data_IF_360588341119
#
_entry.id   IF_360588341119
#
_cell.length_a   1.000
_cell.length_b   1.000
_cell.length_c   1.000
_cell.angle_alpha   90.00
_cell.angle_beta   90.00
_cell.angle_gamma   90.00
#
_symmetry.space_group_name_H-M   'P 1'
#
loop_
_entity.id
_entity.type
_entity.pdbx_description
1 polymer ?
#
# COMPACT_ATOMS: atom_id res chain seq x y z
N UNK A 1 22.84 7.06 -20.05
CA UNK A 1 22.36 6.05 -19.68
C UNK A 1 21.96 5.65 -18.26
N UNK A 2 23.36 5.36 -17.46
CA UNK A 2 23.17 4.67 -16.05
C UNK A 2 22.22 5.56 -15.26
N UNK A 3 22.60 6.92 -15.40
CA UNK A 3 22.24 8.33 -14.79
C UNK A 3 20.83 8.49 -14.45
N UNK A 4 19.98 7.84 -15.92
CA UNK A 4 18.14 7.98 -16.17
C UNK A 4 18.06 7.40 -15.14
N UNK A 5 18.25 5.80 -15.56
CA UNK A 5 17.98 4.59 -15.00
C UNK A 5 17.72 4.60 -13.30
N UNK A 6 18.84 5.05 -13.22
CA UNK A 6 18.78 5.44 -11.36
C UNK A 6 17.80 6.63 -10.83
N UNK A 7 17.35 7.47 -11.25
CA UNK A 7 16.71 8.46 -11.12
C UNK A 7 15.20 7.41 -11.48
N UNK A 8 14.68 6.89 -12.25
CA UNK A 8 13.96 6.40 -12.89
C UNK A 8 13.40 5.14 -11.61
N UNK A 9 14.61 4.48 -10.91
CA UNK A 9 14.40 3.57 -10.19
C UNK A 9 14.19 4.23 -8.60
N UNK A 10 14.63 5.36 -8.41
CA UNK A 10 14.35 5.67 -7.21
C UNK A 10 12.76 6.60 -7.14
N UNK A 11 12.52 7.07 -8.28
CA UNK A 11 11.07 7.17 -8.36
C UNK A 11 9.92 6.10 -8.13
N UNK A 12 10.18 4.92 -8.79
CA UNK A 12 9.92 3.71 -8.75
C UNK A 12 9.63 3.34 -7.30
N UNK A 13 10.70 3.31 -6.11
CA UNK A 13 10.83 3.10 -4.90
C UNK A 13 10.44 3.64 -4.30
N UNK A 14 9.69 5.30 -4.10
CA UNK A 14 9.54 6.35 -3.51
C UNK A 14 8.00 6.01 -3.52
N UNK A 15 7.47 5.76 -5.07
CA UNK A 15 6.06 5.71 -5.27
C UNK A 15 5.38 4.52 -4.51
N UNK A 16 6.42 3.04 -4.01
CA UNK A 16 5.97 2.05 -3.59
C UNK A 16 6.06 2.73 -1.98
N UNK A 17 7.01 3.07 -1.56
CA UNK A 17 6.63 3.78 -0.30
C UNK A 17 5.99 4.50 0.27
N UNK A 18 5.30 5.39 -0.54
CA UNK A 18 4.30 6.63 -0.88
C UNK A 18 3.10 5.31 -0.35
N UNK A 19 2.87 4.46 -1.39
CA UNK A 19 1.57 3.26 -1.67
C UNK A 19 1.56 3.22 -0.27
N UNK A 20 2.72 2.41 0.42
CA UNK A 20 2.65 1.70 1.41
C UNK A 20 1.85 2.60 2.76
N UNK A 21 2.67 3.79 2.96
CA UNK A 21 2.06 4.79 3.79
C UNK A 21 0.31 5.19 3.56
N UNK A 22 -0.06 5.57 2.38
CA UNK A 22 -1.25 5.69 2.09
C UNK A 22 -2.15 4.00 2.57
N UNK A 23 -2.05 3.16 2.17
CA UNK A 23 -2.56 1.64 2.81
C UNK A 23 -2.17 1.42 3.96
N UNK A 24 -1.46 1.97 4.89
CA UNK A 24 -1.18 1.51 6.38
C UNK A 24 -2.36 2.79 7.15
N UNK A 25 -2.82 3.91 6.60
CA UNK A 25 -3.17 4.96 6.74
C UNK A 25 -4.29 4.55 6.55
N UNK A 26 -5.13 4.31 5.35
CA UNK A 26 -6.22 3.49 5.05
C UNK A 26 -6.84 2.35 6.01
N UNK A 27 -6.21 1.43 6.13
CA UNK A 27 -6.55 0.42 6.91
C UNK A 27 -6.24 1.01 8.47
N UNK A 28 -5.85 1.87 9.41
CA UNK A 28 -6.05 2.41 10.33
C UNK A 28 -7.69 3.60 10.54
N UNK A 29 -7.26 4.03 9.59
CA UNK A 29 -8.52 4.55 9.53
C UNK A 29 -10.51 3.74 9.12
N UNK A 30 -10.00 2.56 8.62
CA UNK A 30 -11.35 1.86 8.40
C UNK A 30 -10.79 0.88 9.64
N UNK A 31 -10.47 0.58 10.22
CA UNK A 31 -10.48 -0.02 11.25
C UNK A 31 -11.28 0.90 12.81
N UNK A 32 -10.30 2.13 12.48
CA UNK A 32 -11.08 3.00 13.91
C UNK A 32 -12.85 3.60 13.28
N UNK A 33 -13.08 3.28 11.99
CA UNK A 33 -14.22 3.67 11.79
C UNK A 33 -15.47 1.97 12.64
N UNK A 34 -14.88 1.07 12.75
CA UNK A 34 -15.50 0.31 13.46
C UNK A 34 -15.10 -0.07 14.48
N UNK A 35 -14.49 0.64 15.02
CA UNK A 35 -13.89 0.64 16.80
C UNK A 35 -14.95 1.65 16.85
N UNK A 36 -15.63 3.11 16.62
CA UNK A 36 -16.25 3.83 16.99
C UNK A 36 -17.94 3.25 16.13
N UNK A 37 -18.01 2.71 15.63
CA UNK A 37 -19.49 2.47 15.80
C UNK A 37 -19.25 1.19 16.73
N UNK A 38 -18.50 0.54 16.75
CA UNK A 38 -18.77 -0.24 17.82
C UNK A 38 -19.33 0.20 19.35
N UNK A 39 -18.53 1.05 19.80
CA UNK A 39 -18.40 2.54 20.89
C UNK A 39 -19.91 2.94 20.77
N UNK A 40 -20.53 3.47 19.82
CA UNK A 40 -21.44 4.12 19.61
C UNK A 40 -22.61 2.82 19.87
N UNK A 41 -22.54 1.61 19.25
CA UNK A 41 -23.40 0.65 20.09
C UNK A 41 -23.61 0.32 21.26
N UNK A 42 -22.28 0.43 22.04
CA UNK A 42 -22.57 -0.31 22.92
C UNK A 42 -22.74 1.17 24.32
N UNK A 43 -22.85 2.38 24.02
CA UNK A 43 -23.18 3.12 24.29
C UNK A 43 -24.61 3.92 24.34
N UNK A 44 -25.48 2.71 23.89
CA UNK A 44 -26.88 2.52 24.06
C UNK A 44 -27.61 3.31 22.59
N UNK A 45 -27.10 3.42 21.79
CA UNK A 45 -26.93 3.81 20.42
C UNK A 45 -28.05 2.93 19.44
N UNK A 46 -29.48 2.24 19.64
CA UNK A 46 -30.06 1.53 19.55
C UNK A 46 -31.09 1.63 18.27
N UNK A 47 -31.59 1.20 17.73
CA UNK A 47 -32.96 1.27 16.89
C UNK A 47 -32.33 1.06 15.72
N UNK A 48 -34.01 0.87 14.52
CA UNK A 48 -34.24 0.68 13.13
C UNK A 48 -32.08 1.55 12.43
N UNK A 49 -32.47 2.86 12.93
CA UNK A 49 -31.36 3.40 11.85
C UNK A 49 -29.81 3.59 12.90
N UNK A 50 -29.58 2.63 13.87
CA UNK A 50 -28.33 2.20 14.26
C UNK A 50 -28.02 0.77 14.00
N UNK A 51 -29.07 -0.63 13.75
CA UNK A 51 -29.03 -1.46 12.92
C UNK A 51 -28.91 -1.34 11.61
N UNK A 52 -29.15 -0.20 10.78
CA UNK A 52 -29.33 -0.11 9.30
C UNK A 52 -27.96 -0.17 9.06
N UNK A 53 -27.61 1.38 9.69
CA UNK A 53 -25.47 1.64 10.10
C UNK A 53 -25.34 0.46 9.97
N UNK A 54 -25.02 -0.12 11.19
CA UNK A 54 -24.27 -1.08 11.45
C UNK A 54 -24.63 -2.26 10.37
N UNK A 55 -24.97 -2.80 9.67
CA UNK A 55 -25.29 -3.62 8.87
C UNK A 55 -25.08 -3.22 7.44
N UNK A 56 -24.63 -1.78 7.27
CA UNK A 56 -24.79 -1.30 5.92
C UNK A 56 -22.64 -1.37 5.98
N UNK A 57 -22.66 -1.14 7.46
CA UNK A 57 -21.15 -1.24 7.46
C UNK A 57 -20.10 -2.65 6.97
N UNK A 58 -21.33 -3.40 7.95
CA UNK A 58 -19.93 -4.61 7.91
C UNK A 58 -20.66 -5.29 6.67
N UNK A 59 -21.29 -4.79 5.84
CA UNK A 59 -21.57 -5.20 3.76
C UNK A 59 -20.17 -4.61 3.13
N UNK A 60 -19.37 -3.67 3.71
CA UNK A 60 -18.31 -3.03 3.27
C UNK A 60 -17.02 -3.47 3.76
N UNK A 61 -16.82 -4.08 4.97
CA UNK A 61 -15.62 -5.10 5.54
C UNK A 61 -15.03 -5.68 4.42
N UNK A 62 -15.64 -6.54 3.42
CA UNK A 62 -14.72 -7.66 2.58
C UNK A 62 -14.37 -6.49 1.90
N UNK A 63 -15.05 -5.70 1.04
CA UNK A 63 -14.80 -4.36 0.10
C UNK A 63 -13.10 -3.74 1.13
N UNK A 64 -13.27 -3.09 2.26
CA UNK A 64 -12.18 -2.59 2.89
C UNK A 64 -10.74 -3.28 2.84
N UNK A 65 -10.83 -4.61 3.02
CA UNK A 65 -9.69 -5.60 3.15
C UNK A 65 -9.46 -6.08 1.79
N UNK A 66 -10.36 -5.93 0.87
CA UNK A 66 -9.71 -6.41 -0.97
C UNK A 66 -9.04 -4.93 -0.90
N UNK A 67 -9.50 -3.77 -1.00
CA UNK A 67 -8.97 -2.57 -1.47
C UNK A 67 -7.03 -2.54 -0.74
N UNK A 68 -7.49 -2.44 0.56
CA UNK A 68 -5.68 -2.77 0.89
C UNK A 68 -5.19 -3.80 0.31
N UNK A 69 -5.55 -4.89 0.22
CA UNK A 69 -4.78 -6.30 -0.09
C UNK A 69 -4.48 -6.10 -1.59
N UNK A 70 -5.56 -5.09 -2.58
CA UNK A 70 -4.76 -4.93 -3.95
C UNK A 70 -3.94 -3.72 -3.60
N UNK A 71 -3.87 -2.81 -2.88
CA UNK A 71 -2.85 -1.49 -2.60
C UNK A 71 -1.97 -2.53 -2.37
N UNK A 72 -1.53 -3.27 -1.78
CA UNK A 72 -0.32 -4.13 -1.00
C UNK A 72 0.15 -4.77 -1.97
N UNK A 73 -0.44 -5.70 -2.84
CA UNK A 73 -0.08 -5.96 -3.79
C UNK A 73 0.69 -5.19 -4.95
N UNK A 74 -0.34 -4.32 -5.08
CA UNK A 74 0.48 -3.31 -6.06
C UNK A 74 1.94 -2.30 -5.45
N UNK A 75 2.11 -2.50 -4.58
CA UNK A 75 3.35 -1.74 -3.73
C UNK A 75 4.50 -2.82 -3.64
N UNK A 76 4.03 -3.96 -3.63
CA UNK A 76 5.22 -4.84 -3.59
C UNK A 76 5.90 -5.28 -4.40
N UNK A 77 4.59 -5.12 -6.37
CA UNK A 77 5.05 -5.00 -7.69
C UNK A 77 6.15 -4.00 -7.90
N UNK A 78 5.26 -2.72 -7.22
CA UNK A 78 6.28 -1.89 -7.38
C UNK A 78 8.36 -1.78 -6.74
N UNK A 79 8.12 -2.47 -5.75
CA UNK A 79 9.02 -2.48 -5.04
C UNK A 79 9.99 -3.60 -5.43
N UNK A 80 9.21 -5.04 -5.98
CA UNK A 80 10.14 -6.01 -7.15
C UNK A 80 10.39 -5.40 -8.13
N UNK A 81 10.16 -4.90 -8.83
CA UNK A 81 10.22 -4.21 -10.33
C UNK A 81 11.86 -2.85 -9.90
N UNK A 82 11.90 -1.74 -9.10
CA UNK A 82 12.85 -1.12 -8.09
C UNK A 82 14.22 -1.98 -7.95
N UNK A 83 14.09 -3.01 -7.26
CA UNK A 83 15.63 -4.00 -6.80
C UNK A 83 16.00 -4.80 -7.93
N UNK A 84 14.90 -5.08 -9.16
CA UNK A 84 15.06 -5.59 -10.54
C UNK A 84 16.36 -4.47 -11.28
N UNK A 85 15.86 -3.39 -11.38
CA UNK A 85 16.46 -2.50 -12.10
C UNK A 85 17.62 -2.16 -11.38
N UNK A 86 18.13 -1.66 -10.10
CA UNK A 86 19.10 -1.90 -8.83
C UNK A 86 19.74 -2.77 -9.18
N UNK A 87 19.54 -4.44 -9.63
CA UNK A 87 20.19 -5.35 -9.71
C UNK A 87 20.86 -5.28 -11.41
N UNK A 88 20.21 -4.95 -12.24
CA UNK A 88 20.93 -4.61 -13.65
C UNK A 88 21.83 -3.91 -13.65
N UNK A 89 21.27 -2.33 -12.76
CA UNK A 89 22.26 -1.21 -13.22
C UNK A 89 23.95 -1.63 -12.62
N UNK A 90 23.69 -2.50 -11.43
CA UNK A 90 25.15 -3.01 -10.64
C UNK A 90 25.68 -3.68 -11.21
N UNK A 91 25.09 -4.87 -11.86
CA UNK A 91 25.71 -6.08 -13.05
C UNK A 91 26.38 -4.96 -14.25
N UNK A 92 25.66 -4.29 -14.89
CA UNK A 92 26.68 -3.10 -15.91
C UNK A 92 27.28 -2.83 -15.50
N UNK A 93 27.40 -1.98 -14.39
CA UNK A 93 28.63 -1.10 -13.78
C UNK A 93 30.21 -1.83 -13.52
N UNK A 94 29.88 -3.34 -12.97
CA UNK A 94 30.64 -4.14 -12.73
C UNK A 94 31.48 -5.08 -13.96
N UNK A 95 30.55 -5.16 -15.02
CA UNK A 95 31.40 -5.95 -16.31
C UNK A 95 31.67 -4.18 -16.70
N UNK A 96 31.61 -2.65 -16.83
CA UNK A 96 31.94 -1.59 -17.14
C UNK A 96 33.19 -1.51 -17.05
N UNK A 97 33.13 -1.97 -15.22
CA UNK A 97 34.47 -2.00 -14.34
C UNK A 97 35.24 -2.69 -14.87
N UNK A 98 35.28 -4.17 -15.56
CA UNK A 98 35.96 -4.85 -15.71
C UNK A 98 36.52 -4.66 -17.26
N UNK A 99 35.81 -4.26 -17.64
CA UNK A 99 35.98 -3.60 -19.63
C UNK A 99 37.39 -2.28 -19.74
N UNK A 100 37.67 -1.84 -18.09
CA UNK A 100 38.61 -1.26 -17.91
C UNK A 100 40.25 -1.21 -17.78
N UNK A 101 40.70 -3.07 -17.61
CA UNK A 101 41.65 -3.41 -17.59
C UNK A 101 42.36 -4.07 -19.27
#
# INVERSE_FOLDING_TARGET
>A
MAREWSVTTESVKRSSERIGELVSKYQTEYEKLYTEAQALRSAKWTGIASDTFNKKLEEYKTAFEELRDVMNNYQEFLKNAAEHYEQVENRLQEEAGNLRG
#
